data_IF_031062947889
#
_entry.id   IF_031062947889
#
_cell.length_a   1.000
_cell.length_b   1.000
_cell.length_c   1.000
_cell.angle_alpha   90.00
_cell.angle_beta   90.00
_cell.angle_gamma   90.00
#
_symmetry.space_group_name_H-M   'P 1'
#
loop_
_entity.id
_entity.type
_entity.pdbx_description
1 polymer ?
#
# COMPACT_ATOMS: atom_id res chain seq x y z
N UNK A 1 12.82 7.06 4.55
CA UNK A 1 12.00 5.89 3.34
C UNK A 1 12.92 5.83 2.96
N UNK A 2 13.40 4.22 2.64
CA UNK A 2 14.29 4.56 1.49
C UNK A 2 13.64 3.53 0.22
N UNK A 3 13.43 3.86 -0.74
CA UNK A 3 12.76 3.63 -2.04
C UNK A 3 13.28 2.12 -2.74
N UNK A 4 13.06 1.06 -2.32
CA UNK A 4 13.20 -0.44 -2.63
C UNK A 4 13.34 -0.17 -3.81
N UNK A 5 15.03 -0.46 -4.60
CA UNK A 5 15.32 -0.42 -5.99
C UNK A 5 15.69 -1.88 -6.65
N UNK A 6 14.73 -2.28 -7.55
CA UNK A 6 15.79 -3.80 -7.93
C UNK A 6 15.59 -3.57 -9.70
N UNK A 7 16.74 -4.21 -9.85
CA UNK A 7 16.95 -4.34 -11.52
C UNK A 7 16.54 -5.51 -12.18
N UNK A 8 15.59 -5.35 -13.00
CA UNK A 8 15.22 -6.54 -14.01
C UNK A 8 15.72 -6.95 -15.53
N UNK A 9 16.68 -7.50 -16.01
CA UNK A 9 17.08 -6.93 -17.24
C UNK A 9 17.22 -5.46 -17.22
N UNK A 10 16.63 -5.20 -18.48
CA UNK A 10 16.61 -3.36 -18.82
C UNK A 10 15.91 -2.57 -18.17
N UNK A 11 15.28 -3.34 -17.06
CA UNK A 11 13.83 -2.63 -16.11
C UNK A 11 14.71 -1.74 -14.78
N UNK A 12 14.82 -0.53 -14.72
CA UNK A 12 14.69 -0.21 -13.49
C UNK A 12 13.23 -0.03 -12.68
N UNK A 13 13.15 -0.99 -11.52
CA UNK A 13 11.46 -1.36 -10.80
C UNK A 13 12.10 -0.46 -9.27
N UNK A 14 11.01 1.01 -8.88
CA UNK A 14 11.09 1.41 -7.71
C UNK A 14 9.67 0.45 -7.57
N UNK A 15 9.60 0.66 -5.93
CA UNK A 15 8.76 0.07 -4.97
C UNK A 15 8.52 1.57 -4.61
N UNK A 16 7.03 1.95 -4.30
CA UNK A 16 6.72 3.20 -4.20
C UNK A 16 5.72 2.70 -3.06
N UNK A 17 5.72 3.81 -1.56
CA UNK A 17 4.03 3.81 -0.82
C UNK A 17 3.66 4.81 -0.77
N UNK A 18 2.00 5.12 -0.87
CA UNK A 18 1.27 6.09 -0.60
C UNK A 18 0.66 5.75 0.25
N UNK A 19 1.10 4.86 1.47
CA UNK A 19 1.09 4.77 3.24
C UNK A 19 0.75 3.17 3.25
N UNK A 20 -0.60 3.14 4.15
CA UNK A 20 -1.22 1.92 5.24
C UNK A 20 -2.48 2.64 5.40
N UNK A 21 -3.37 1.33 5.26
CA UNK A 21 -4.70 1.52 5.54
C UNK A 21 -5.04 0.06 6.09
N UNK A 22 -6.84 -0.20 6.81
CA UNK A 22 -7.12 -0.98 7.54
C UNK A 22 -8.02 -1.41 6.76
N UNK A 23 -8.32 -2.84 6.87
CA UNK A 23 -9.00 -3.71 6.72
C UNK A 23 -9.93 -4.76 7.38
N UNK A 24 -11.11 -4.80 7.74
CA UNK A 24 -11.46 -6.22 8.45
C UNK A 24 -10.48 -7.25 7.92
N UNK A 25 -10.18 -8.24 9.02
CA UNK A 25 -9.44 -9.13 8.65
C UNK A 25 -10.13 -9.97 7.58
N UNK A 26 -11.52 -10.45 8.23
CA UNK A 26 -12.47 -11.75 7.93
C UNK A 26 -13.11 -11.35 6.87
N UNK A 27 -13.06 -9.93 6.34
CA UNK A 27 -13.32 -9.80 4.82
C UNK A 27 -12.10 -9.87 4.04
N UNK A 28 -11.06 -9.48 4.39
CA UNK A 28 -10.16 -9.87 3.37
C UNK A 28 -9.73 -11.28 3.66
N UNK A 29 -9.67 -12.25 4.06
CA UNK A 29 -9.41 -13.60 4.24
C UNK A 29 -10.59 -14.76 4.20
N UNK A 30 -11.88 -13.84 4.07
CA UNK A 30 -12.54 -14.95 3.68
C UNK A 30 -13.29 -15.90 4.59
N UNK A 31 -13.47 -17.60 4.10
CA UNK A 31 -13.54 -18.58 4.98
C UNK A 31 -12.65 -18.46 5.55
N UNK A 32 -10.95 -18.16 5.08
CA UNK A 32 -10.34 -18.91 6.23
C UNK A 32 -10.08 -18.26 7.65
N UNK A 33 -10.27 -19.27 8.62
CA UNK A 33 -10.33 -19.42 10.35
C UNK A 33 -9.36 -18.06 10.69
N UNK A 34 -9.70 -17.17 11.24
CA UNK A 34 -8.73 -16.02 11.98
C UNK A 34 -7.70 -16.65 12.91
N UNK A 35 -7.62 -17.48 13.85
CA UNK A 35 -6.80 -18.00 14.50
C UNK A 35 -5.57 -18.99 13.63
N UNK A 36 -5.21 -19.12 12.07
CA UNK A 36 -4.58 -18.87 10.95
C UNK A 36 -3.98 -17.72 10.00
N UNK A 37 -5.07 -16.86 10.23
CA UNK A 37 -4.47 -15.41 9.01
C UNK A 37 -3.66 -14.64 10.41
N UNK A 38 -4.06 -14.45 11.63
CA UNK A 38 -4.22 -14.01 12.32
C UNK A 38 -2.90 -13.84 12.89
N UNK A 39 -1.70 -15.18 12.37
CA UNK A 39 -0.92 -15.41 12.81
C UNK A 39 0.25 -14.56 12.08
N UNK A 40 0.16 -14.38 10.68
CA UNK A 40 1.08 -13.69 9.75
C UNK A 40 0.48 -12.45 9.78
N UNK A 41 -1.23 -12.04 9.96
CA UNK A 41 -1.13 -10.68 9.43
C UNK A 41 -2.21 -10.16 10.77
N UNK A 42 -1.27 -9.67 11.98
CA UNK A 42 -2.17 -9.34 13.40
C UNK A 42 -3.04 -8.52 13.46
N UNK A 43 -4.35 -8.77 13.67
CA UNK A 43 -5.50 -7.62 13.71
C UNK A 43 -5.49 -6.60 14.77
N UNK A 44 -5.81 -5.43 15.24
CA UNK A 44 -6.34 -4.39 16.00
C UNK A 44 -7.54 -4.94 16.89
N UNK A 45 -7.93 -3.85 17.79
CA UNK A 45 -9.15 -4.18 18.35
C UNK A 45 -10.45 -4.52 17.99
N UNK A 46 -10.29 -3.63 16.73
CA UNK A 46 -11.56 -3.69 15.90
C UNK A 46 -11.66 -4.81 14.98
N UNK A 47 -10.82 -5.88 14.62
CA UNK A 47 -10.40 -6.89 13.63
C UNK A 47 -10.02 -6.71 12.45
N UNK A 48 -9.13 -5.91 12.79
CA UNK A 48 -8.44 -4.89 11.13
C UNK A 48 -7.17 -5.11 10.97
N UNK A 49 -6.86 -5.36 9.78
CA UNK A 49 -5.20 -5.74 9.41
C UNK A 49 -4.88 -4.44 8.78
N UNK A 50 -3.26 -4.34 9.15
CA UNK A 50 -2.26 -3.37 8.25
C UNK A 50 -2.31 -3.87 6.82
N UNK A 51 -2.39 -2.31 5.88
CA UNK A 51 -2.60 -2.90 4.64
C UNK A 51 -1.65 -1.92 3.95
N UNK A 52 -0.64 -2.06 3.03
CA UNK A 52 0.33 -1.54 2.33
C UNK A 52 -0.57 -0.32 1.45
N UNK A 53 -0.45 0.80 0.90
CA UNK A 53 -0.66 1.39 -0.26
C UNK A 53 0.57 1.29 -1.43
N UNK A 54 0.89 0.01 -1.75
CA UNK A 54 2.34 0.10 -2.31
C UNK A 54 1.99 0.73 -4.53
N UNK A 55 2.75 1.06 -4.96
CA UNK A 55 2.81 1.57 -5.68
C UNK A 55 4.12 0.90 -6.93
N UNK A 56 4.10 1.22 -7.96
CA UNK A 56 5.09 0.71 -8.43
C UNK A 56 5.74 1.66 -10.02
N UNK A 57 6.69 2.16 -9.74
CA UNK A 57 7.58 2.96 -10.70
C UNK A 57 8.13 1.84 -11.44
N UNK A 58 7.88 1.55 -12.96
CA UNK A 58 9.22 1.04 -13.84
C UNK A 58 9.79 1.57 -14.78
N UNK A 59 10.58 2.25 -14.67
CA UNK A 59 11.74 2.36 -15.80
C UNK A 59 12.19 1.91 -16.79
N UNK A 60 11.46 1.88 -17.98
CA UNK A 60 12.33 1.34 -19.21
C UNK A 60 13.00 2.75 -20.42
N UNK A 61 13.67 2.26 -21.06
CA UNK A 61 14.65 2.96 -21.97
C UNK A 61 13.61 3.75 -22.81
N UNK A 62 12.27 4.46 -23.22
CA UNK A 62 11.32 4.49 -23.50
C UNK A 62 10.29 5.56 -22.52
N UNK A 63 10.25 4.75 -21.69
CA UNK A 63 8.79 4.97 -20.63
C UNK A 63 8.70 4.71 -19.56
N UNK A 64 8.58 5.57 -18.42
CA UNK A 64 7.71 5.39 -17.24
C UNK A 64 6.25 5.21 -17.50
N UNK A 65 6.55 3.92 -16.35
CA UNK A 65 4.72 2.76 -16.12
C UNK A 65 4.90 3.18 -14.97
N UNK A 66 3.62 4.10 -14.45
CA UNK A 66 3.46 3.78 -12.88
C UNK A 66 1.82 2.69 -13.01
N UNK A 67 2.48 1.46 -11.86
CA UNK A 67 1.23 0.99 -11.50
C UNK A 67 0.57 1.27 -10.21
N UNK A 68 -0.56 1.40 -9.91
CA UNK A 68 -1.34 1.81 -8.83
C UNK A 68 -0.97 3.21 -8.94
N UNK A 69 -2.03 3.77 -8.43
CA UNK A 69 -1.64 5.20 -7.72
C UNK A 69 -2.25 5.93 -6.34
N UNK A 70 -1.98 4.37 -5.62
CA UNK A 70 -2.69 4.98 -3.92
C UNK A 70 -4.60 4.77 -4.11
N UNK A 71 -4.53 5.86 -3.07
CA UNK A 71 -5.90 5.96 -3.12
C UNK A 71 -6.98 7.26 -3.11
N UNK A 72 -5.69 7.72 -3.74
CA UNK A 72 -6.08 9.28 -4.51
C UNK A 72 -5.77 10.70 -3.43
N UNK A 73 -6.18 11.82 -3.79
CA UNK A 73 -6.00 12.87 -3.10
C UNK A 73 -7.29 13.58 -2.29
N UNK A 74 -8.39 13.53 -3.08
CA UNK A 74 -9.59 13.89 -2.57
C UNK A 74 -10.52 12.98 -1.84
N UNK A 75 -9.99 12.39 -0.39
CA UNK A 75 -10.40 11.74 0.49
C UNK A 75 -11.47 12.17 1.56
N UNK A 76 -12.60 11.86 1.85
CA UNK A 76 -13.50 12.49 3.12
C UNK A 76 -12.85 12.15 4.07
N UNK A 77 -12.65 13.25 5.54
CA UNK A 77 -12.60 12.36 6.63
C UNK A 77 -13.03 11.47 6.79
N UNK A 78 -14.21 11.21 7.04
CA UNK A 78 -15.18 9.79 7.48
C UNK A 78 -14.34 8.68 6.72
N UNK A 79 -14.02 8.46 5.25
CA UNK A 79 -13.07 7.68 4.94
C UNK A 79 -11.52 7.25 5.43
N UNK A 80 -10.63 8.52 5.51
CA UNK A 80 -9.66 8.41 6.73
C UNK A 80 -10.12 7.83 8.13
N UNK A 81 -10.95 8.02 8.82
CA UNK A 81 -11.02 7.67 10.15
C UNK A 81 -11.51 6.28 10.19
N UNK A 82 -12.22 5.64 9.35
CA UNK A 82 -13.29 4.20 9.09
C UNK A 82 -11.98 3.61 8.92
N UNK A 83 -10.96 3.72 7.83
CA UNK A 83 -10.32 2.82 7.12
C UNK A 83 -8.78 3.40 7.92
N UNK A 84 -8.57 4.09 8.98
CA UNK A 84 -7.56 4.75 9.72
C UNK A 84 -6.19 4.67 8.84
N UNK A 85 -6.46 5.66 7.79
CA UNK A 85 -5.72 5.68 6.60
C UNK A 85 -4.35 6.65 6.98
N UNK A 86 -3.06 6.26 7.20
CA UNK A 86 -1.98 6.81 7.20
C UNK A 86 -0.75 7.07 6.29
N UNK A 87 -0.89 8.18 5.26
CA UNK A 87 -0.23 8.08 4.65
C UNK A 87 0.94 9.25 4.60
N UNK A 88 1.61 9.40 5.40
CA UNK A 88 3.54 10.34 5.58
C UNK A 88 4.57 9.51 4.99
N UNK A 89 4.76 9.99 4.09
CA UNK A 89 4.34 11.31 2.69
C UNK A 89 3.68 11.30 2.23
N UNK A 90 3.04 10.27 1.48
CA UNK A 90 1.74 9.93 0.24
C UNK A 90 2.74 9.88 -0.70
N UNK A 91 2.06 9.14 -2.14
CA UNK A 91 2.35 8.52 -3.56
C UNK A 91 3.43 9.80 -3.89
N UNK A 92 2.80 10.85 -4.07
CA UNK A 92 3.34 12.05 -4.81
C UNK A 92 4.79 12.60 -4.02
N UNK A 93 4.55 12.61 -3.14
CA UNK A 93 5.75 13.07 -2.30
C UNK A 93 6.80 11.62 -2.54
N UNK A 94 6.46 10.82 -2.49
CA UNK A 94 7.48 9.59 -2.30
C UNK A 94 8.01 9.55 -4.33
N UNK A 95 7.39 10.64 -4.86
CA UNK A 95 7.92 10.62 -6.28
C UNK A 95 9.03 11.82 -6.54
N UNK A 96 8.88 12.38 -5.71
CA UNK A 96 9.77 13.84 -5.46
C UNK A 96 11.34 13.73 -5.04
N UNK A 97 12.07 12.33 -4.90
CA UNK A 97 13.07 11.59 -4.62
C UNK A 97 14.09 11.14 -5.95
#
# INVERSE_FOLDING_TARGET
MTIDRISLGKFEIYGLRDGFFFLDGGAMFGIVPKTLWEKKFPADEKNRIKLALNSILIKTAKELILVETGIGGDLDPKFYDYYSVERKPGLVLSLEK
#
